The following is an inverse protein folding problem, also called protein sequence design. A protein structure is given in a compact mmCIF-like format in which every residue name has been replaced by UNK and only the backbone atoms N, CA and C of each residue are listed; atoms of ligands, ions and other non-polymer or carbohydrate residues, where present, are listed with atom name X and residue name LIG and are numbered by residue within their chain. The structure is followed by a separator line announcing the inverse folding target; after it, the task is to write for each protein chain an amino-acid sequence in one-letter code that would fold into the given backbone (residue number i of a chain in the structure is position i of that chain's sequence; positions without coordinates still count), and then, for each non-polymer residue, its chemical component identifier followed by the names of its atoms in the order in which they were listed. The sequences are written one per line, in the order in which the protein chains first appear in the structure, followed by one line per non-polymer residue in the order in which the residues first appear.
data_IF_751129984881
#
_entry.id   IF_751129984881
#
_cell.length_a   1.000
_cell.length_b   1.000
_cell.length_c   1.000
_cell.angle_alpha   90.00
_cell.angle_beta   90.00
_cell.angle_gamma   90.00
#
_symmetry.space_group_name_H-M   'P 1'
#
loop_
_entity.id
_entity.type
_entity.pdbx_description
1 polymer ?
#
# COMPACT_ATOMS: atom_id res chain seq x y z
N UNK A 1 1.61 -13.58 6.99
CA UNK A 1 3.14 -13.37 7.11
C UNK A 1 3.69 -12.12 6.11
N UNK A 2 3.47 -12.92 5.30
CA UNK A 2 4.24 -12.91 3.78
C UNK A 2 4.06 -11.30 2.98
N UNK A 3 2.52 -11.06 2.89
CA UNK A 3 2.32 -9.97 2.38
C UNK A 3 2.60 -8.88 2.95
N UNK A 4 2.71 -8.49 4.56
CA UNK A 4 3.18 -7.51 5.18
C UNK A 4 4.16 -7.22 4.36
N UNK A 5 5.40 -8.24 4.74
CA UNK A 5 6.65 -7.73 4.32
C UNK A 5 6.80 -7.66 3.25
N UNK A 6 6.22 -7.78 2.38
CA UNK A 6 6.37 -7.10 0.70
C UNK A 6 5.96 -6.06 0.51
N UNK A 7 4.86 -5.28 1.46
CA UNK A 7 4.88 -3.96 1.30
C UNK A 7 4.94 -3.37 2.30
N UNK A 8 5.98 -3.28 3.44
CA UNK A 8 6.84 -2.83 3.55
C UNK A 8 8.15 -2.35 3.14
N UNK A 9 8.46 -3.67 2.13
CA UNK A 9 9.68 -3.10 1.46
C UNK A 9 9.27 -2.17 -0.07
N UNK A 10 8.02 -2.30 -0.58
CA UNK A 10 8.01 -1.57 -0.96
C UNK A 10 7.62 0.00 -0.98
N UNK A 11 6.84 0.19 0.73
CA UNK A 11 6.83 1.77 1.41
C UNK A 11 7.60 2.32 1.86
N UNK A 12 9.09 1.76 1.94
CA UNK A 12 10.21 1.53 2.14
C UNK A 12 11.22 2.80 0.82
N UNK A 13 10.79 2.07 -0.36
CA UNK A 13 11.43 2.59 -1.68
C UNK A 13 10.47 3.42 -2.45
N UNK A 14 9.12 3.43 -2.01
CA UNK A 14 8.44 4.72 -2.36
C UNK A 14 8.68 6.16 -2.15
N UNK A 15 8.61 7.47 -2.91
CA UNK A 15 8.58 8.54 -2.76
C UNK A 15 7.24 9.08 -1.80
N UNK A 16 7.60 9.67 -0.67
CA UNK A 16 6.35 10.32 -0.27
C UNK A 16 5.17 10.69 -0.67
N UNK A 17 3.98 10.26 0.03
CA UNK A 17 2.47 10.30 -0.76
C UNK A 17 2.49 9.75 -2.36
N UNK A 18 3.58 8.47 -2.53
CA UNK A 18 3.28 8.27 -4.13
C UNK A 18 1.94 7.12 -3.93
N UNK A 19 1.90 6.40 -5.23
CA UNK A 19 0.30 5.71 -5.30
C UNK A 19 1.03 4.44 -5.75
N UNK A 20 0.44 3.73 -5.14
CA UNK A 20 0.56 2.31 -5.10
C UNK A 20 -1.23 1.43 -5.84
N UNK A 21 -1.15 1.44 -7.28
CA UNK A 21 -2.19 0.05 -7.76
C UNK A 21 -2.51 -1.01 -7.90
N UNK A 22 -2.97 -1.57 -7.59
CA UNK A 22 -3.16 -3.20 -7.25
C UNK A 22 -4.20 -4.00 -8.32
N UNK A 23 -4.07 -5.12 -8.00
CA UNK A 23 -5.36 -6.16 -8.40
C UNK A 23 -6.87 -5.95 -8.16
N UNK A 24 -7.67 -6.41 -8.66
CA UNK A 24 -8.82 -5.72 -8.51
C UNK A 24 -9.18 -6.73 -7.19
N UNK A 25 -8.60 -7.97 -6.95
CA UNK A 25 -8.31 -9.01 -5.83
C UNK A 25 -8.08 -8.72 -4.60
N UNK A 26 -6.72 -7.08 -4.67
CA UNK A 26 -5.89 -7.09 -3.65
C UNK A 26 -6.63 -6.02 -2.47
N UNK A 27 -6.62 -6.25 -1.24
CA UNK A 27 -7.15 -6.06 -0.02
C UNK A 27 -6.12 -5.35 1.13
N UNK A 28 -5.59 -4.06 1.27
CA UNK A 28 -4.72 -3.05 2.11
C UNK A 28 -5.50 -3.09 2.98
N UNK A 29 -6.53 -2.78 3.32
CA UNK A 29 -7.45 -2.33 4.32
C UNK A 29 -6.61 -2.71 5.96
N UNK A 30 -6.21 -3.52 6.22
CA UNK A 30 -5.43 -4.05 7.56
C UNK A 30 -4.44 -3.65 7.66
N UNK A 31 -3.44 -3.29 6.66
CA UNK A 31 -2.20 -2.17 6.69
C UNK A 31 -2.37 -0.79 6.18
N UNK A 32 -2.84 -0.05 7.11
CA UNK A 32 -2.94 1.75 6.66
C UNK A 32 -2.12 2.43 7.48
N UNK A 33 -1.41 1.48 8.80
CA UNK A 33 -0.09 1.90 8.33
C UNK A 33 1.22 2.37 7.39
N UNK A 34 0.85 1.59 6.38
CA UNK A 34 1.87 1.53 5.21
C UNK A 34 1.02 2.30 4.14
N UNK A 35 -0.10 1.85 3.77
CA UNK A 35 -0.56 2.18 2.68
C UNK A 35 -2.53 3.02 2.83
N UNK A 36 -2.44 3.89 2.58
CA UNK A 36 -4.47 4.54 3.01
C UNK A 36 -4.89 4.36 1.65
N UNK A 37 -5.84 4.01 1.71
CA UNK A 37 -7.18 3.58 0.61
C UNK A 37 -7.75 4.54 0.39
N UNK A 38 -7.72 5.58 -1.07
CA UNK A 38 -7.91 6.70 -1.67
C UNK A 38 -8.64 6.71 -2.72
N UNK A 39 -8.78 5.43 -3.36
CA UNK A 39 -9.58 5.15 -4.61
C UNK A 39 -9.82 3.56 -5.26
N UNK A 40 -10.66 3.30 -5.90
CA UNK A 40 -10.80 1.71 -6.35
C UNK A 40 -9.50 1.26 -6.66
N UNK A 41 -8.83 0.48 -5.85
CA UNK A 41 -7.49 -0.49 -5.57
C UNK A 41 -6.34 0.52 -5.57
N UNK A 42 -6.27 1.85 -5.49
CA UNK A 42 -5.46 2.86 -5.44
C UNK A 42 -5.24 3.10 -3.44
N UNK A 43 -4.15 3.15 -3.36
CA UNK A 43 -3.42 3.47 -2.48
C UNK A 43 -2.22 4.46 -2.51
N UNK A 44 -2.42 5.37 -0.96
CA UNK A 44 -1.55 6.30 -1.00
C UNK A 44 -0.39 5.74 -0.06
N UNK A 45 0.89 6.10 -0.62
CA UNK A 45 1.95 5.43 1.11
C UNK A 45 1.67 6.31 2.17
N UNK A 46 1.47 5.41 3.24
CA UNK A 46 1.17 6.69 4.07
C UNK A 46 2.55 7.47 4.99
N UNK A 47 2.34 8.22 5.63
CA UNK A 47 3.51 9.22 6.03
C UNK A 47 4.37 8.31 6.41
#
# INVERSE_FOLDING_TARGET
PTQRRVLERMHRVMKPGGLLVVGHSENFSEHRDLFQLIGKTAYRRAG
#
